data_IF_846161005154
#
_entry.id   IF_846161005154
#
_cell.length_a   1.000
_cell.length_b   1.000
_cell.length_c   1.000
_cell.angle_alpha   90.00
_cell.angle_beta   90.00
_cell.angle_gamma   90.00
#
_symmetry.space_group_name_H-M   'P 1'
#
loop_
_entity.id
_entity.type
_entity.pdbx_description
1 polymer ?
#
# COMPACT_ATOMS: atom_id res chain seq x y z
N UNK A 1 2.51 10.48 -9.55
CA UNK A 1 2.07 10.31 -8.23
C UNK A 1 3.15 9.20 -7.61
N UNK A 2 2.81 9.21 -5.94
CA UNK A 2 4.26 9.10 -5.32
C UNK A 2 3.80 7.56 -4.62
N UNK A 3 4.61 6.48 -5.05
CA UNK A 3 4.26 5.41 -4.06
C UNK A 3 5.28 5.09 -2.94
N UNK A 4 4.73 4.30 -1.86
CA UNK A 4 5.48 3.98 -0.88
C UNK A 4 5.56 2.56 -1.27
N UNK A 5 6.75 1.55 -0.92
CA UNK A 5 6.86 0.35 -1.01
C UNK A 5 7.32 -0.10 0.48
N UNK A 6 6.51 -0.86 1.43
CA UNK A 6 7.23 -1.86 2.83
C UNK A 6 7.18 -3.07 2.34
N UNK A 7 8.68 -3.13 1.90
CA UNK A 7 8.59 -4.43 1.57
C UNK A 7 10.33 -5.10 1.89
N UNK A 8 10.57 -6.29 2.64
CA UNK A 8 11.85 -6.06 3.18
C UNK A 8 12.71 -7.38 2.43
N UNK A 9 12.09 -7.92 1.55
CA UNK A 9 12.59 -9.20 0.83
C UNK A 9 13.25 -8.35 -0.38
N UNK A 10 14.66 -8.03 -0.27
CA UNK A 10 15.21 -7.90 -1.76
C UNK A 10 15.14 -7.77 -2.71
N UNK A 11 14.75 -8.51 -3.48
CA UNK A 11 14.63 -9.08 -4.92
C UNK A 11 12.88 -8.90 -5.12
N UNK A 12 12.27 -8.66 -4.32
CA UNK A 12 10.92 -8.45 -4.77
C UNK A 12 10.56 -7.02 -4.66
N UNK A 13 11.27 -6.27 -3.59
CA UNK A 13 11.47 -5.00 -3.34
C UNK A 13 12.30 -4.16 -4.76
N UNK A 14 12.93 -4.81 -4.86
CA UNK A 14 13.76 -3.98 -6.33
C UNK A 14 12.78 -4.11 -7.35
N UNK A 15 12.02 -5.77 -7.78
CA UNK A 15 11.28 -5.68 -8.66
C UNK A 15 10.00 -5.06 -8.77
N UNK A 16 9.92 -4.49 -7.93
CA UNK A 16 8.67 -3.61 -7.34
C UNK A 16 8.58 -2.00 -7.80
N UNK A 17 9.86 -1.90 -7.28
CA UNK A 17 10.59 -0.55 -7.56
C UNK A 17 10.50 -0.15 -9.15
N UNK A 18 11.42 -1.12 -10.13
CA UNK A 18 11.70 -1.07 -11.69
C UNK A 18 10.13 -1.27 -12.01
N UNK A 19 9.59 -1.78 -11.60
CA UNK A 19 8.25 -2.59 -12.49
C UNK A 19 7.19 -0.86 -12.42
N UNK A 20 6.88 -0.40 -11.13
CA UNK A 20 6.44 0.77 -11.11
C UNK A 20 6.71 1.78 -11.72
N UNK A 21 8.56 2.11 -11.03
CA UNK A 21 8.64 3.34 -12.25
C UNK A 21 9.11 3.25 -13.64
N UNK A 22 8.91 2.34 -14.12
CA UNK A 22 8.61 2.30 -15.52
C UNK A 22 7.37 2.54 -15.88
N UNK A 23 6.26 2.24 -14.98
CA UNK A 23 5.01 2.59 -15.39
C UNK A 23 4.83 3.77 -14.64
N UNK A 24 5.41 4.83 -14.62
CA UNK A 24 5.15 6.43 -14.26
C UNK A 24 4.91 6.86 -12.88
N UNK A 25 5.08 5.94 -11.85
CA UNK A 25 5.27 6.31 -10.88
C UNK A 25 6.64 6.73 -10.11
N UNK A 26 6.77 7.70 -9.26
CA UNK A 26 7.27 8.38 -8.43
C UNK A 26 7.72 7.08 -7.14
N UNK A 27 8.35 6.53 -6.56
CA UNK A 27 8.47 5.47 -5.83
C UNK A 27 9.73 5.06 -4.52
N UNK A 28 9.41 5.30 -3.45
CA UNK A 28 10.32 4.96 -2.32
C UNK A 28 9.78 3.61 -1.87
N UNK A 29 10.85 3.12 -1.33
CA UNK A 29 10.87 1.62 -0.49
C UNK A 29 11.60 1.96 0.47
N UNK A 30 10.85 1.31 1.61
CA UNK A 30 11.30 1.00 2.80
C UNK A 30 11.74 -0.54 3.41
N UNK A 31 12.46 -1.32 3.71
CA UNK A 31 12.26 -2.29 3.99
C UNK A 31 12.23 -2.63 4.67
N UNK A 32 12.10 -1.91 6.10
CA UNK A 32 11.81 -2.77 7.59
C UNK A 32 9.97 -1.77 7.64
N UNK A 33 9.77 -2.90 8.75
CA UNK A 33 8.42 -2.25 9.26
C UNK A 33 8.10 -0.72 10.10
N UNK A 34 9.23 -0.26 11.04
CA UNK A 34 9.33 0.99 11.69
C UNK A 34 10.02 1.76 10.29
N UNK A 35 10.85 1.80 9.26
CA UNK A 35 11.02 2.71 8.20
C UNK A 35 9.66 3.14 7.31
N UNK A 36 9.46 2.49 7.01
CA UNK A 36 8.16 2.54 6.59
C UNK A 36 6.88 3.12 6.89
N UNK A 37 6.79 2.48 8.13
CA UNK A 37 5.79 3.61 9.18
C UNK A 37 6.36 5.09 9.66
N UNK A 38 7.57 5.15 9.47
CA UNK A 38 7.74 6.67 9.76
C UNK A 38 7.62 7.59 8.33
N UNK A 39 7.83 6.83 7.03
CA UNK A 39 7.95 7.55 5.56
C UNK A 39 6.87 7.76 5.82
N UNK A 40 5.56 6.78 5.51
CA UNK A 40 4.27 7.27 5.65
C UNK A 40 3.80 7.78 6.63
N UNK A 41 4.03 8.10 7.43
CA UNK A 41 3.69 9.22 8.45
C UNK A 41 3.99 10.77 7.81
N UNK A 42 5.29 10.31 7.82
CA UNK A 42 6.18 12.34 7.74
C UNK A 42 6.11 12.04 5.94
N UNK A 43 6.06 11.54 5.49
CA UNK A 43 5.59 11.63 3.21
C UNK A 43 4.49 12.10 3.32
N UNK A 44 4.18 12.41 2.13
CA UNK A 44 3.19 12.24 1.18
C UNK A 44 2.55 11.60 0.35
N UNK A 45 2.42 10.28 0.60
CA UNK A 45 2.00 9.17 -0.83
C UNK A 45 0.62 9.09 -1.24
N UNK A 46 0.77 9.12 -2.13
CA UNK A 46 -0.39 8.63 -3.20
C UNK A 46 -1.55 7.60 -2.87
N UNK A 47 -0.66 6.40 -2.07
CA UNK A 47 -0.65 5.03 -2.23
C UNK A 47 0.45 4.63 -1.34
N UNK A 48 0.54 3.21 -0.86
CA UNK A 48 1.23 2.34 -0.08
C UNK A 48 0.86 1.15 -0.43
N UNK A 49 1.84 0.34 -0.40
CA UNK A 49 2.40 -0.89 -1.03
C UNK A 49 2.65 -1.59 0.74
N UNK A 50 2.25 -2.31 0.93
CA UNK A 50 2.35 -3.17 2.46
C UNK A 50 2.48 -4.45 2.69
N UNK A 51 3.97 -5.06 3.00
CA UNK A 51 4.19 -6.37 3.26
C UNK A 51 3.25 -6.88 4.45
N UNK A 52 2.57 -7.78 4.95
CA UNK A 52 1.87 -8.16 6.42
C UNK A 52 3.24 -8.66 7.23
N UNK A 53 3.91 -9.95 6.04
CA UNK A 53 4.88 -10.26 7.05
C UNK A 53 6.37 -9.58 6.95
N UNK A 54 6.68 -8.46 7.95
CA UNK A 54 8.02 -7.68 8.12
C UNK A 54 8.53 -8.12 9.60
N UNK A 55 9.88 -8.39 9.26
CA UNK A 55 10.65 -8.56 10.45
C UNK A 55 10.55 -7.28 11.13
N UNK A 56 10.56 -7.80 12.76
CA UNK A 56 10.22 -6.89 14.04
C UNK A 56 9.12 -6.01 14.02
N UNK A 57 8.32 -5.84 13.12
CA UNK A 57 7.19 -5.16 13.00
C UNK A 57 6.12 -5.73 12.10
N UNK A 58 4.80 -6.35 12.67
CA UNK A 58 3.81 -6.48 11.94
C UNK A 58 3.55 -5.77 10.65
N UNK A 59 3.40 -6.11 9.69
CA UNK A 59 2.14 -4.80 8.78
C UNK A 59 0.82 -4.85 8.95
N UNK A 60 0.48 -5.52 9.81
CA UNK A 60 -1.02 -5.15 10.28
C UNK A 60 -0.71 -3.94 11.13
N UNK A 61 0.14 -3.71 12.53
CA UNK A 61 0.75 -2.66 13.24
C UNK A 61 0.66 -1.29 12.62
N UNK A 62 1.74 -1.79 11.53
CA UNK A 62 2.25 -0.46 10.96
C UNK A 62 0.85 0.14 10.46
N UNK A 63 -0.09 -1.10 9.79
CA UNK A 63 -1.54 -0.46 9.05
C UNK A 63 -2.36 0.67 9.75
N UNK A 64 -2.49 0.36 11.10
CA UNK A 64 -2.60 0.21 12.24
C UNK A 64 -2.57 1.64 12.74
N UNK A 65 -1.13 1.96 12.90
CA UNK A 65 -0.56 3.35 13.07
C UNK A 65 -0.75 4.63 12.17
N UNK A 66 -0.81 4.00 10.94
CA UNK A 66 -0.41 4.94 9.69
C UNK A 66 -1.96 5.37 9.45
N UNK A 67 -3.08 4.26 10.00
CA UNK A 67 -4.63 4.70 9.76
C UNK A 67 -4.74 5.47 11.00
N UNK A 68 -4.31 6.07 11.84
CA UNK A 68 -4.52 6.70 12.95
C UNK A 68 -4.70 8.75 12.38
N UNK A 69 -3.42 8.97 11.50
CA UNK A 69 -3.43 9.98 11.12
C UNK A 69 -3.69 10.15 9.47
N UNK A 70 -3.55 8.75 8.30
CA UNK A 70 -3.00 9.04 7.25
C UNK A 70 -4.29 8.19 6.48
N UNK A 71 -4.98 8.45 5.55
CA UNK A 71 -6.18 8.23 4.81
C UNK A 71 -5.85 7.27 3.34
N UNK A 72 -4.23 7.89 2.59
CA UNK A 72 -4.23 6.90 1.66
C UNK A 72 -4.70 5.62 1.38
N UNK A 73 -4.88 5.26 0.36
CA UNK A 73 -4.86 4.15 0.27
C UNK A 73 -3.73 2.92 0.32
N UNK A 74 -4.07 2.03 0.83
CA UNK A 74 -3.09 0.89 1.09
C UNK A 74 -3.01 -0.51 1.24
N UNK A 75 -2.56 -0.83 0.01
CA UNK A 75 -2.99 -2.64 -0.66
C UNK A 75 -2.14 -3.01 0.15
N UNK A 76 -2.09 -4.69 0.81
CA UNK A 76 -1.33 -5.24 1.43
C UNK A 76 -1.12 -6.35 0.30
N UNK A 77 0.31 -7.16 0.51
CA UNK A 77 0.91 -8.36 0.08
C UNK A 77 0.94 -9.24 0.98
N UNK A 78 0.78 -10.41 0.70
CA UNK A 78 0.94 -11.57 1.86
C UNK A 78 1.32 -12.97 1.25
N UNK A 79 1.95 -13.64 1.55
CA UNK A 79 2.31 -15.50 1.34
C UNK A 79 0.80 -15.95 2.20
N UNK A 80 0.37 -15.16 3.16
CA UNK A 80 -0.42 -15.59 3.92
C UNK A 80 -2.31 -15.65 3.20
N UNK A 81 -2.69 -15.86 2.90
CA UNK A 81 -4.04 -15.90 2.22
C UNK A 81 -5.04 -16.60 2.42
N UNK A 82 -5.14 -16.54 3.91
CA UNK A 82 -6.51 -17.32 4.41
C UNK A 82 -7.55 -16.41 4.44
N UNK A 83 -8.99 -16.55 4.49
CA UNK A 83 -9.92 -15.69 5.07
C UNK A 83 -9.40 -14.73 5.74
N UNK A 84 -9.51 -15.33 7.41
CA UNK A 84 -9.05 -14.71 8.69
C UNK A 84 -8.44 -13.40 8.45
N UNK A 85 -6.89 -14.01 7.81
CA UNK A 85 -6.13 -12.64 7.61
C UNK A 85 -6.13 -11.49 6.46
N UNK A 86 -7.28 -12.08 5.47
CA UNK A 86 -7.87 -11.09 4.65
C UNK A 86 -8.99 -10.11 5.48
N UNK A 87 -9.90 -10.53 6.26
CA UNK A 87 -11.06 -10.25 7.20
C UNK A 87 -10.25 -9.15 7.97
N UNK A 88 -9.31 -9.50 8.70
CA UNK A 88 -8.13 -8.57 9.56
C UNK A 88 -7.77 -7.38 9.08
N UNK A 89 -6.82 -7.26 7.53
CA UNK A 89 -6.39 -7.12 6.78
C UNK A 89 -7.24 -5.60 6.49
N UNK A 90 -8.42 -6.05 5.75
CA UNK A 90 -9.66 -5.01 5.74
C UNK A 90 -10.65 -4.33 7.18
N UNK A 91 -10.52 -5.03 7.94
CA UNK A 91 -10.78 -4.20 9.08
C UNK A 91 -10.13 -3.24 9.65
N UNK A 92 -8.38 -3.58 9.62
CA UNK A 92 -7.78 -2.64 10.05
C UNK A 92 -7.46 -1.54 9.43
N UNK A 93 -7.98 -1.40 8.16
CA UNK A 93 -8.00 -0.12 7.23
C UNK A 93 -7.35 -0.42 5.88
N UNK A 94 -6.86 -1.80 5.40
CA UNK A 94 -6.55 -2.03 4.12
C UNK A 94 -7.78 -1.76 3.12
N UNK A 95 -7.31 -1.01 2.02
CA UNK A 95 -8.34 -1.18 0.99
C UNK A 95 -8.42 -1.96 -0.11
N UNK A 96 -7.17 -2.85 -0.35
CA UNK A 96 -6.93 -4.28 -1.03
C UNK A 96 -6.07 -4.70 -0.54
N UNK A 97 -6.01 -6.05 -0.82
CA UNK A 97 -5.26 -7.32 -0.36
C UNK A 97 -4.44 -8.69 -1.49
N UNK A 98 -3.73 -8.56 -1.54
CA UNK A 98 -2.77 -9.04 -2.66
C UNK A 98 -2.15 -10.43 -2.16
N UNK A 99 -2.72 -11.53 -2.49
CA UNK A 99 -1.88 -12.85 -2.68
C UNK A 99 -0.61 -13.03 -3.44
N UNK A 100 0.68 -13.15 -2.42
CA UNK A 100 1.59 -13.98 -3.46
C UNK A 100 1.63 -15.27 -3.50
N UNK A 101 2.48 -15.38 -4.72
CA UNK A 101 3.05 -14.81 -5.49
C UNK A 101 1.64 -14.25 -6.87
N UNK A 102 2.22 -13.42 -7.06
CA UNK A 102 0.85 -12.16 -8.02
C UNK A 102 1.85 -12.06 -9.46
N UNK A 103 0.37 -11.57 -9.97
CA UNK A 103 1.47 -11.15 -11.38
C UNK A 103 1.38 -9.42 -11.41
N UNK A 104 2.68 -8.86 -11.79
CA UNK A 104 2.54 -7.83 -11.89
C UNK A 104 1.54 -6.73 -12.56
N UNK A 105 0.98 -6.91 -13.59
CA UNK A 105 -0.02 -6.65 -14.47
C UNK A 105 -1.36 -6.51 -13.70
N UNK A 106 -1.46 -7.77 -11.90
CA UNK A 106 -3.00 -7.57 -11.15
C UNK A 106 -2.08 -6.92 -10.33
N UNK A 107 -0.60 -6.48 -9.93
CA UNK A 107 -0.78 -5.67 -8.74
C UNK A 107 -0.72 -4.03 -9.69
N UNK A 108 -0.24 -4.30 -10.63
CA UNK A 108 -0.09 -2.36 -11.23
C UNK A 108 -2.00 -2.27 -11.77
N UNK A 109 -3.10 -3.34 -12.23
CA UNK A 109 -4.50 -3.07 -12.14
C UNK A 109 -5.18 -2.70 -10.90
N UNK A 110 -4.35 -3.55 -9.62
CA UNK A 110 -5.20 -3.08 -8.53
C UNK A 110 -4.94 -1.41 -7.88
N UNK A 111 -3.49 -1.25 -7.94
CA UNK A 111 -2.67 0.12 -7.88
C UNK A 111 -3.85 1.30 -8.33
N UNK A 112 -3.90 1.10 -9.67
CA UNK A 112 -4.82 1.81 -10.34
C UNK A 112 -6.38 1.93 -10.14
N UNK A 113 -6.58 1.03 -10.02
CA UNK A 113 -8.07 1.14 -9.51
C UNK A 113 -8.40 1.93 -8.11
N UNK A 114 -7.01 1.78 -7.13
CA UNK A 114 -7.34 2.33 -5.92
C UNK A 114 -7.31 4.13 -6.28
N UNK A 115 -6.43 4.12 -6.76
CA UNK A 115 -6.01 5.95 -7.28
C UNK A 115 -7.38 6.42 -7.98
N UNK A 116 -7.99 5.93 -9.08
CA UNK A 116 -9.15 6.07 -9.39
C UNK A 116 -10.12 5.99 -8.71
N UNK A 117 -10.08 5.68 -7.95
CA UNK A 117 -11.00 5.50 -6.19
C UNK A 117 -10.95 6.83 -5.35
N UNK A 118 -9.46 6.94 -5.02
CA UNK A 118 -9.84 8.18 -4.39
C UNK A 118 -9.86 9.44 -5.19
N UNK A 119 -9.18 9.18 -6.35
CA UNK A 119 -9.53 10.64 -7.21
C UNK A 119 -10.90 10.84 -7.30
N UNK A 120 -11.95 10.10 -7.52
CA UNK A 120 -13.34 9.95 -7.78
C UNK A 120 -14.07 10.80 -6.37
N UNK A 121 -13.87 10.75 -5.42
CA UNK A 121 -14.20 10.52 -3.82
C UNK A 121 -13.50 12.33 -4.03
N UNK A 122 -12.68 13.05 -4.47
CA UNK A 122 -12.25 13.96 -4.39
C UNK A 122 -12.82 14.97 -4.96
N UNK A 123 -13.35 14.14 -6.29
CA UNK A 123 -13.89 15.19 -7.83
C UNK A 123 -15.40 15.14 -6.93
N UNK A 124 -16.13 13.96 -6.53
CA UNK A 124 -17.27 14.23 -5.73
C UNK A 124 -17.52 15.01 -4.52
N UNK A 125 -15.95 15.41 -3.58
CA UNK A 125 -16.18 16.38 -2.80
C UNK A 125 -16.42 17.75 -3.52
N UNK A 126 -15.40 17.65 -4.47
CA UNK A 126 -15.23 19.20 -5.17
C UNK A 126 -16.86 19.87 -5.21
N UNK A 127 -17.84 19.26 -5.98
CA UNK A 127 -19.17 19.30 -6.08
C UNK A 127 -20.02 19.13 -5.57
N UNK A 128 -19.67 19.10 -3.92
CA UNK A 128 -20.64 19.58 -3.30
C UNK A 128 -20.31 20.17 -2.22
N UNK A 129 -19.47 21.14 -2.41
CA UNK A 129 -18.95 22.54 -1.76
C UNK A 129 -19.81 23.59 -2.38
N UNK A 130 -20.57 24.14 -1.58
CA UNK A 130 -21.46 25.64 -2.06
C UNK A 130 -20.32 26.44 -2.96
#
# INVERSE_FOLDING_TARGET
>A
MRILIIEDEQKLGDYLVKGLTESGFVVDLARTGPEGRNLALDGDYDLVVLDVMLPGIDGFAVLETVRKSKAMPVLMLTARDDVADRVRGLQSGADDYLAKPFAFSELLARIQALLRRGRKLHEVSSYTLP
#
